data_IF_118591582209
#
_entry.id   IF_118591582209
#
_cell.length_a   1.000
_cell.length_b   1.000
_cell.length_c   1.000
_cell.angle_alpha   90.00
_cell.angle_beta   90.00
_cell.angle_gamma   90.00
#
_symmetry.space_group_name_H-M   'P 1'
#
loop_
_entity.id
_entity.type
_entity.pdbx_description
1 polymer ?
#
# COMPACT_ATOMS: atom_id res chain seq x y z
N UNK A 1 4.56 -6.24 4.80
CA UNK A 1 4.44 -6.43 3.05
C UNK A 1 3.24 -7.22 3.70
N UNK A 2 2.36 -7.12 2.64
CA UNK A 2 1.16 -8.11 2.64
C UNK A 2 1.17 -8.33 1.27
N UNK A 3 1.67 -9.54 0.01
CA UNK A 3 1.77 -10.05 -0.74
C UNK A 3 0.18 -10.41 -1.00
N UNK A 4 -0.07 -9.86 -2.20
CA UNK A 4 -1.14 -10.81 -3.05
C UNK A 4 -0.79 -11.77 -3.99
N UNK A 5 -1.90 -12.83 -4.36
CA UNK A 5 -1.72 -13.59 -5.34
C UNK A 5 -2.44 -13.33 -6.78
N UNK A 6 -3.17 -12.11 -6.37
CA UNK A 6 -4.00 -11.78 -8.08
C UNK A 6 -4.41 -10.47 -7.79
N UNK A 7 -4.14 -9.66 -9.06
CA UNK A 7 -4.13 -8.30 -9.07
C UNK A 7 -5.39 -7.97 -8.84
N UNK A 8 -6.65 -8.99 -8.87
CA UNK A 8 -7.91 -8.35 -8.47
C UNK A 8 -7.80 -7.72 -6.77
N UNK A 9 -7.38 -8.65 -6.19
CA UNK A 9 -7.01 -8.45 -4.72
C UNK A 9 -5.93 -7.72 -3.95
N UNK A 10 -5.02 -7.05 -5.12
CA UNK A 10 -4.73 -6.20 -4.49
C UNK A 10 -5.02 -4.58 -5.02
N UNK A 11 -5.94 -4.13 -6.21
CA UNK A 11 -6.33 -3.32 -6.26
C UNK A 11 -8.09 -3.28 -5.43
N UNK A 12 -8.48 -4.05 -5.17
CA UNK A 12 -9.58 -3.93 -4.16
C UNK A 12 -8.91 -3.35 -2.79
N UNK A 13 -7.84 -4.10 -2.41
CA UNK A 13 -7.22 -3.59 -1.20
C UNK A 13 -6.39 -2.03 -1.07
N UNK A 14 -5.84 -1.95 -2.68
CA UNK A 14 -5.70 -0.18 -3.00
C UNK A 14 -7.29 0.73 -2.91
N UNK A 15 -8.01 0.16 -3.36
CA UNK A 15 -9.25 1.24 -3.35
C UNK A 15 -9.83 1.09 -1.81
N UNK A 16 -10.02 -0.06 -0.70
CA UNK A 16 -10.12 0.28 0.11
C UNK A 16 -8.98 1.10 0.97
N UNK A 17 -8.21 1.13 0.91
CA UNK A 17 -6.79 2.16 1.30
C UNK A 17 -7.51 3.81 0.64
N UNK A 18 -7.56 3.79 -0.83
CA UNK A 18 -7.72 5.36 -1.24
C UNK A 18 -9.55 5.84 -0.65
N UNK A 19 -10.57 5.09 -0.41
CA UNK A 19 -11.71 5.17 0.23
C UNK A 19 -11.61 5.28 1.74
N UNK A 20 -10.44 5.55 2.08
CA UNK A 20 -10.51 5.32 3.82
C UNK A 20 -10.37 6.66 4.39
N UNK A 21 -11.99 6.60 5.09
CA UNK A 21 -12.04 8.42 5.56
C UNK A 21 -11.14 8.57 6.75
N UNK A 22 -10.86 8.34 7.46
CA UNK A 22 -9.76 8.06 8.59
C UNK A 22 -8.74 6.70 8.77
N UNK A 23 -7.33 7.13 9.18
CA UNK A 23 -6.77 5.70 9.53
C UNK A 23 -6.81 5.58 10.54
N UNK A 24 -6.71 6.13 11.62
CA UNK A 24 -6.64 5.87 12.72
C UNK A 24 -4.96 5.93 13.77
N UNK A 25 -4.79 5.31 14.22
CA UNK A 25 -3.33 5.52 14.90
C UNK A 25 -2.87 4.19 14.78
N UNK A 26 -1.42 4.45 14.89
CA UNK A 26 -0.52 3.33 14.45
C UNK A 26 0.01 3.07 15.64
N UNK A 27 0.38 1.81 16.05
CA UNK A 27 1.19 1.36 17.21
C UNK A 27 2.45 0.81 16.93
N UNK A 28 3.57 1.44 16.94
CA UNK A 28 5.11 0.97 16.48
C UNK A 28 6.33 1.20 17.60
N UNK A 29 6.64 0.16 17.79
CA UNK A 29 7.82 0.43 18.84
C UNK A 29 7.24 0.73 20.28
N UNK A 30 6.11 0.30 20.67
CA UNK A 30 5.34 0.88 21.85
C UNK A 30 4.86 2.08 21.99
N UNK A 31 4.92 2.83 21.14
CA UNK A 31 4.04 4.57 20.91
C UNK A 31 3.26 4.47 20.07
N UNK A 32 2.36 5.42 20.43
CA UNK A 32 0.99 5.27 19.48
C UNK A 32 1.03 6.32 18.65
N UNK A 33 1.13 6.69 18.07
CA UNK A 33 1.03 7.63 16.87
C UNK A 33 -0.42 7.98 15.95
N UNK A 34 -0.88 9.13 15.42
CA UNK A 34 -1.80 9.23 14.57
C UNK A 34 -1.00 9.00 13.14
N UNK A 35 -1.86 8.36 12.49
CA UNK A 35 -1.42 7.85 10.80
C UNK A 35 -1.25 9.47 10.11
N UNK A 36 0.03 9.59 9.42
CA UNK A 36 0.32 10.76 8.44
C UNK A 36 0.15 10.06 7.18
N UNK A 37 0.00 11.31 6.29
CA UNK A 37 0.16 11.36 4.92
C UNK A 37 1.29 10.70 4.56
N UNK A 38 2.48 10.48 4.92
CA UNK A 38 3.41 9.78 4.45
C UNK A 38 3.12 8.51 4.84
N UNK A 39 2.13 7.98 5.98
CA UNK A 39 2.39 6.15 6.03
C UNK A 39 1.40 6.03 4.82
N UNK A 40 0.45 6.60 4.45
CA UNK A 40 -0.70 6.34 3.60
C UNK A 40 0.14 6.36 2.11
N UNK A 41 1.13 7.24 1.75
CA UNK A 41 1.47 7.32 0.82
C UNK A 41 2.45 5.52 0.60
N UNK A 42 3.29 5.74 1.45
CA UNK A 42 3.92 4.08 1.43
C UNK A 42 3.44 2.99 1.61
N UNK A 43 2.24 2.67 2.26
CA UNK A 43 0.81 1.99 1.83
C UNK A 43 0.66 1.87 1.00
N UNK A 44 0.23 2.80 -0.22
CA UNK A 44 -0.22 3.06 -1.42
C UNK A 44 1.05 2.34 -2.50
N UNK A 45 2.35 2.74 -2.55
CA UNK A 45 3.08 3.02 -2.56
C UNK A 45 3.43 1.10 -2.82
N UNK A 46 3.83 0.51 -2.02
CA UNK A 46 4.06 -1.50 -1.82
C UNK A 46 2.46 -1.31 -2.44
N UNK A 47 1.21 -1.06 -2.36
CA UNK A 47 0.11 -1.74 -3.31
C UNK A 47 0.03 -1.36 -4.93
N UNK A 48 1.00 -0.58 -4.92
CA UNK A 48 1.17 -0.29 -6.42
C UNK A 48 1.72 -0.94 -7.06
N UNK A 49 3.29 -1.26 -6.42
CA UNK A 49 4.28 -2.25 -6.67
C UNK A 49 3.95 -3.71 -6.81
N UNK A 50 3.34 -3.77 -5.90
CA UNK A 50 2.54 -5.50 -6.20
C UNK A 50 1.77 -5.36 -7.35
N UNK A 51 0.80 -4.31 -7.51
CA UNK A 51 0.48 -5.07 -8.39
C UNK A 51 0.88 -4.57 -9.91
N UNK A 52 1.95 -3.66 -9.80
CA UNK A 52 2.83 -3.85 -11.01
C UNK A 52 3.32 -5.19 -11.24
N UNK A 53 4.15 -5.94 -9.95
CA UNK A 53 4.67 -6.76 -10.49
C UNK A 53 3.44 -8.05 -10.68
N UNK A 54 2.65 -8.14 -10.27
CA UNK A 54 1.42 -8.99 -10.63
C UNK A 54 0.80 -9.05 -12.17
N UNK A 55 0.94 -7.56 -12.77
CA UNK A 55 1.54 -7.27 -14.11
C UNK A 55 2.19 -7.67 -14.97
N UNK A 56 3.82 -7.78 -14.68
CA UNK A 56 5.19 -7.70 -15.19
C UNK A 56 5.20 -6.47 -15.65
N UNK A 57 4.85 -5.37 -15.03
CA UNK A 57 5.12 -3.95 -15.16
C UNK A 57 5.93 -3.59 -13.91
N UNK A 58 6.83 -4.33 -13.60
CA UNK A 58 7.89 -3.85 -12.42
C UNK A 58 9.01 -3.29 -13.15
N UNK A 59 9.18 -2.74 -14.62
CA UNK A 59 9.10 -0.82 -14.80
C UNK A 59 9.29 0.16 -14.55
N UNK A 60 7.76 0.03 -14.13
CA UNK A 60 7.18 1.43 -13.64
C UNK A 60 8.31 2.06 -12.37
N UNK A 61 8.87 1.16 -11.47
CA UNK A 61 9.19 1.94 -10.49
C UNK A 61 10.76 1.12 -10.00
N UNK A 62 11.22 -0.13 -10.88
CA UNK A 62 12.69 -0.56 -11.03
C UNK A 62 13.46 -0.19 -11.68
N UNK A 63 13.24 1.18 -12.68
CA UNK A 63 14.12 2.60 -13.53
C UNK A 63 15.54 2.16 -13.84
N UNK A 64 15.22 1.39 -14.77
CA UNK A 64 16.80 0.87 -15.34
C UNK A 64 18.25 1.61 -15.18
#
# INVERSE_FOLDING_TARGET
MTEFENVRDALKDAIEIADAKSWGDIKEGGTVRPVTIQDVQDLMQERLYNIADLLGMSDLYLDD
#
